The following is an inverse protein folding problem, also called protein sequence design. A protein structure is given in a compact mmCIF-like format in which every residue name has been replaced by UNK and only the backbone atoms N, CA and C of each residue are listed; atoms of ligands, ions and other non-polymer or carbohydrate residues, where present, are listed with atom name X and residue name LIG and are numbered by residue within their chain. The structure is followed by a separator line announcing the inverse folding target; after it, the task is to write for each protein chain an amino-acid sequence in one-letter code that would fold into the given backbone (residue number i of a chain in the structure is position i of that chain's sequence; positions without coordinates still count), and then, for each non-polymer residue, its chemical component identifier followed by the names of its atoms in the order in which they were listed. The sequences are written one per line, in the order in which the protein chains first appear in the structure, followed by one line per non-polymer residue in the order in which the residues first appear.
data_IF_499045873814
#
_entry.id   IF_499045873814
#
_cell.length_a   1.000
_cell.length_b   1.000
_cell.length_c   1.000
_cell.angle_alpha   90.00
_cell.angle_beta   90.00
_cell.angle_gamma   90.00
#
_symmetry.space_group_name_H-M   'P 1'
#
loop_
_entity.id
_entity.type
_entity.pdbx_description
1 polymer ?
#
# COMPACT_ATOMS: atom_id res chain seq x y z
N UNK A 1 -27.39 -39.28 14.57
CA UNK A 1 -27.28 -37.90 14.37
C UNK A 1 -26.11 -37.24 13.67
N UNK A 2 -26.31 -36.77 12.45
CA UNK A 2 -25.46 -36.48 11.09
C UNK A 2 -25.42 -34.63 11.75
N UNK A 3 -24.57 -34.22 11.96
CA UNK A 3 -24.47 -33.07 12.42
C UNK A 3 -23.95 -31.95 11.08
N UNK A 4 -24.69 -31.94 10.47
CA UNK A 4 -24.30 -30.99 9.28
C UNK A 4 -23.24 -29.31 10.01
N UNK A 5 -21.94 -29.59 10.02
CA UNK A 5 -20.84 -28.81 9.65
C UNK A 5 -21.50 -27.53 9.01
N UNK A 6 -22.34 -26.54 9.39
CA UNK A 6 -22.39 -25.39 8.90
C UNK A 6 -21.01 -24.78 8.58
N UNK A 7 -20.74 -24.47 7.52
CA UNK A 7 -19.42 -23.67 7.67
C UNK A 7 -19.56 -22.45 7.37
N UNK A 8 -19.72 -21.69 8.77
CA UNK A 8 -19.64 -20.42 8.58
C UNK A 8 -19.03 -19.14 7.69
N UNK A 9 -17.69 -19.80 7.31
CA UNK A 9 -16.93 -19.51 6.92
C UNK A 9 -16.57 -20.01 5.02
N UNK A 10 -17.79 -19.13 4.13
CA UNK A 10 -16.87 -19.41 2.94
C UNK A 10 -15.84 -19.97 2.21
N UNK A 11 -14.71 -18.70 2.96
CA UNK A 11 -13.30 -18.82 2.45
C UNK A 11 -12.47 -20.16 2.91
N UNK A 12 -13.22 -21.03 3.52
CA UNK A 12 -12.25 -22.32 4.07
C UNK A 12 -12.75 -23.26 2.29
N UNK A 13 -13.44 -23.20 1.33
CA UNK A 13 -13.26 -23.63 0.50
C UNK A 13 -12.21 -23.53 -0.49
N UNK A 14 -11.71 -22.61 -0.82
CA UNK A 14 -10.49 -22.46 -1.32
C UNK A 14 -9.40 -23.21 -0.78
N UNK A 15 -9.58 -24.13 -1.98
CA UNK A 15 -7.75 -24.94 -1.14
C UNK A 15 -6.60 -24.63 -0.67
N UNK A 16 -6.28 -23.31 -1.30
CA UNK A 16 -5.13 -22.53 -0.52
C UNK A 16 -5.05 -22.02 0.28
N UNK A 17 -6.54 -21.52 0.81
CA UNK A 17 -6.75 -20.96 2.03
C UNK A 17 -6.76 -21.43 3.21
N UNK A 18 -7.18 -22.66 2.86
CA UNK A 18 -7.53 -24.32 4.06
C UNK A 18 -5.82 -24.88 3.81
N UNK A 19 -5.07 -24.61 3.23
CA UNK A 19 -3.72 -25.08 3.45
C UNK A 19 -2.38 -24.09 4.49
N UNK A 20 -2.80 -22.62 4.16
CA UNK A 20 -2.40 -21.77 4.94
C UNK A 20 -2.34 -21.97 6.55
N UNK A 21 -1.21 -21.78 7.18
CA UNK A 21 -0.78 -21.89 8.02
C UNK A 21 -1.79 -21.11 9.33
N UNK A 22 -2.19 -20.71 10.21
CA UNK A 22 -3.02 -20.51 10.91
C UNK A 22 -2.82 -18.82 11.37
N UNK A 23 -1.48 -18.46 11.24
CA UNK A 23 -0.66 -17.26 11.57
C UNK A 23 -0.84 -16.38 10.57
N UNK A 24 -0.55 -16.93 9.29
CA UNK A 24 -0.76 -16.61 7.87
C UNK A 24 -2.08 -16.67 7.03
N UNK A 25 -3.35 -16.91 7.75
CA UNK A 25 -4.59 -16.84 7.73
C UNK A 25 -5.10 -15.61 7.86
N UNK A 26 -4.74 -14.87 9.07
CA UNK A 26 -4.84 -13.36 9.18
C UNK A 26 -4.68 -12.48 8.81
N UNK A 27 -3.58 -12.66 7.70
CA UNK A 27 -3.22 -11.98 6.71
C UNK A 27 -4.07 -11.57 5.46
N UNK A 28 -4.76 -12.95 5.09
CA UNK A 28 -5.46 -13.19 3.71
C UNK A 28 -6.37 -12.21 3.93
N UNK A 29 -7.11 -11.97 4.65
CA UNK A 29 -8.06 -10.42 4.40
C UNK A 29 -7.59 -9.23 4.75
N UNK A 30 -6.86 -9.17 4.93
CA UNK A 30 -5.80 -7.49 4.88
C UNK A 30 -6.12 -7.28 3.63
N UNK A 31 -6.58 -6.05 3.51
CA UNK A 31 -6.49 -5.42 1.97
C UNK A 31 -4.85 -5.46 1.61
N UNK A 32 -4.31 -5.53 0.35
CA UNK A 32 -3.20 -5.75 0.00
C UNK A 32 -2.93 -4.16 -0.48
N UNK A 33 -1.89 -3.80 0.37
CA UNK A 33 -1.64 -2.67 0.75
C UNK A 33 -1.90 -1.45 -0.81
N UNK A 34 -2.05 -0.36 -0.72
CA UNK A 34 -1.96 0.88 -1.72
C UNK A 34 -1.38 0.62 -2.80
N UNK A 35 -1.66 0.08 -4.09
CA UNK A 35 -0.52 -0.15 -5.02
C UNK A 35 0.14 1.45 -4.84
N UNK A 36 0.94 1.38 -5.28
CA UNK A 36 2.04 2.82 -5.80
C UNK A 36 1.48 3.22 -7.01
N UNK A 37 0.75 4.46 -6.58
CA UNK A 37 0.42 5.14 -7.97
C UNK A 37 1.38 5.88 -8.14
N UNK A 38 1.58 6.20 -9.73
CA UNK A 38 2.83 6.79 -10.29
C UNK A 38 2.50 8.12 -10.63
N UNK A 39 0.79 8.44 -10.20
CA UNK A 39 0.57 9.73 -10.51
C UNK A 39 1.44 10.75 -9.88
N UNK A 40 2.25 11.79 -10.89
CA UNK A 40 2.60 12.92 -10.38
C UNK A 40 1.20 13.72 -9.91
N UNK A 41 1.86 13.94 -8.66
CA UNK A 41 0.95 14.79 -7.85
C UNK A 41 1.40 16.44 -7.56
N UNK A 42 0.35 17.74 -7.41
CA UNK A 42 0.50 18.84 -7.01
C UNK A 42 1.76 18.97 -6.29
N UNK A 43 1.80 17.96 -5.21
CA UNK A 43 2.64 18.38 -4.05
C UNK A 43 4.23 17.80 -4.49
N UNK A 44 3.73 16.65 -5.25
CA UNK A 44 5.33 16.87 -5.67
C UNK A 44 6.22 17.78 -7.04
N UNK A 45 4.61 18.54 -7.99
CA UNK A 45 5.36 19.65 -8.53
C UNK A 45 6.10 20.82 -7.75
N UNK A 46 4.91 20.70 -6.48
CA UNK A 46 5.57 21.87 -5.42
C UNK A 46 6.56 21.51 -4.79
N UNK A 47 7.33 20.53 -4.78
CA UNK A 47 8.47 20.13 -4.11
C UNK A 47 9.38 20.60 -4.59
N UNK A 48 9.31 19.96 -6.22
CA UNK A 48 10.49 20.22 -7.53
C UNK A 48 10.58 22.00 -7.22
N UNK A 49 9.56 22.40 -7.77
CA UNK A 49 9.22 24.06 -8.04
C UNK A 49 10.11 24.93 -7.11
N UNK A 50 10.22 24.30 -5.78
CA UNK A 50 10.30 25.19 -4.48
C UNK A 50 11.95 24.48 -4.25
N UNK A 51 12.61 23.21 -4.03
CA UNK A 51 13.89 23.13 -4.54
C UNK A 51 14.42 23.63 -5.56
N UNK A 52 13.92 23.94 -6.23
CA UNK A 52 14.42 24.63 -8.06
C UNK A 52 14.91 26.20 -7.44
N UNK A 53 13.85 26.48 -6.79
CA UNK A 53 14.18 28.26 -6.74
C UNK A 53 14.83 28.31 -5.87
N UNK A 54 14.79 27.71 -4.72
CA UNK A 54 15.67 28.00 -3.55
C UNK A 54 16.77 27.88 -3.33
N UNK A 55 17.85 26.96 -4.74
CA UNK A 55 18.61 26.51 -5.04
C UNK A 55 19.22 27.34 -6.26
N UNK A 56 18.53 27.93 -6.72
CA UNK A 56 19.10 29.06 -7.44
C UNK A 56 19.39 30.52 -6.84
N UNK A 57 18.30 30.66 -6.00
CA UNK A 57 18.12 31.69 -4.56
C UNK A 57 19.64 31.47 -3.95
N UNK A 58 20.35 30.30 -3.90
CA UNK A 58 21.25 30.56 -2.76
C UNK A 58 22.30 30.18 -3.77
N UNK A 59 22.82 29.93 -4.82
CA UNK A 59 23.26 30.36 -6.00
C UNK A 59 23.80 31.63 -5.68
N UNK A 60 22.29 32.32 -6.46
CA UNK A 60 22.25 34.13 -6.73
C UNK A 60 23.06 34.81 -5.67
N UNK A 61 22.91 34.30 -4.27
CA UNK A 61 23.53 35.39 -3.47
C UNK A 61 24.66 34.33 -3.08
N UNK A 62 25.37 33.71 -3.25
CA UNK A 62 26.60 33.38 -3.20
C UNK A 62 27.93 34.16 -4.08
N UNK A 63 27.17 34.23 -5.74
CA UNK A 63 27.71 34.46 -6.36
C UNK A 63 27.76 36.06 -6.75
N UNK A 64 26.81 37.15 -5.72
CA UNK A 64 26.49 37.96 -6.57
C UNK A 64 27.32 38.84 -4.71
#
# INVERSE_FOLDING_TARGET
MRRALVLSNEAARHWMRASLPTRRRMFADTPQGALVDWKLTANDVRGVATTYFATVAAVLAFII
#
